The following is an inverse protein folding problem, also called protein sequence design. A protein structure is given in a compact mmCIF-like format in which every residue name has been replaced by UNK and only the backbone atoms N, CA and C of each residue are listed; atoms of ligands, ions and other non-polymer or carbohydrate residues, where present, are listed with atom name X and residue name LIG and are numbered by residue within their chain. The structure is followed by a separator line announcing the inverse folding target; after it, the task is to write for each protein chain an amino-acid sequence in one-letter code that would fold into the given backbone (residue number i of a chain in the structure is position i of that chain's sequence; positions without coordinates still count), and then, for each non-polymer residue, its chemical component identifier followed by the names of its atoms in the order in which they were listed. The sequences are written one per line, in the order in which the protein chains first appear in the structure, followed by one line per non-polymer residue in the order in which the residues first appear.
data_IF_444015227357
#
_entry.id   IF_444015227357
#
_cell.length_a   1.000
_cell.length_b   1.000
_cell.length_c   1.000
_cell.angle_alpha   90.00
_cell.angle_beta   90.00
_cell.angle_gamma   90.00
#
_symmetry.space_group_name_H-M   'P 1'
#
loop_
_entity.id
_entity.type
_entity.pdbx_description
1 polymer ?
#
# COMPACT_ATOMS: atom_id res chain seq x y z
N UNK A 1 44.78 -6.91 95.38
CA UNK A 1 44.84 -7.17 94.36
C UNK A 1 43.72 -7.49 93.43
N UNK A 2 44.14 -7.00 91.98
CA UNK A 2 42.75 -6.17 91.35
C UNK A 2 41.72 -6.99 90.32
N UNK A 3 40.39 -6.70 90.85
CA UNK A 3 39.33 -7.28 90.60
C UNK A 3 39.30 -5.74 89.37
N UNK A 4 39.94 -5.76 87.68
CA UNK A 4 39.46 -5.20 87.03
C UNK A 4 39.66 -6.36 85.34
N UNK A 5 38.67 -7.15 85.09
CA UNK A 5 38.70 -7.23 83.75
C UNK A 5 37.32 -5.74 83.06
N UNK A 6 38.34 -5.38 82.37
CA UNK A 6 37.75 -4.31 81.61
C UNK A 6 37.09 -5.11 80.50
N UNK A 7 35.69 -4.97 80.54
CA UNK A 7 34.71 -5.17 78.96
C UNK A 7 33.97 -3.99 78.92
N UNK A 8 35.12 -2.92 78.60
CA UNK A 8 33.89 -1.91 77.34
C UNK A 8 34.78 -1.35 76.20
N UNK A 9 33.78 -1.26 75.76
CA UNK A 9 33.99 -0.71 74.08
C UNK A 9 34.05 -1.29 73.15
N UNK A 10 33.57 -1.72 71.64
CA UNK A 10 33.35 -0.37 70.85
C UNK A 10 33.24 -0.90 69.74
N UNK A 11 32.05 -1.63 68.69
CA UNK A 11 31.99 0.20 67.91
C UNK A 11 31.03 -0.89 66.79
N UNK A 12 29.59 -0.81 66.63
CA UNK A 12 28.97 -0.72 65.60
C UNK A 12 29.62 -0.29 64.58
N UNK A 13 30.22 -0.78 63.85
CA UNK A 13 30.73 -0.60 61.94
C UNK A 13 29.74 -1.94 61.21
N UNK A 14 29.38 -1.30 61.05
CA UNK A 14 28.51 -1.95 59.63
C UNK A 14 29.77 -1.68 59.01
N UNK A 15 30.00 -3.21 57.85
CA UNK A 15 30.50 -3.16 56.87
C UNK A 15 29.29 -4.16 55.68
N UNK A 16 28.56 -3.62 55.04
CA UNK A 16 28.11 -3.94 54.23
C UNK A 16 28.83 -4.51 52.83
N UNK A 17 29.86 -4.36 52.97
CA UNK A 17 31.09 -5.12 51.83
C UNK A 17 30.44 -6.44 50.60
N UNK A 18 29.05 -5.37 50.04
CA UNK A 18 28.72 -5.89 49.03
C UNK A 18 30.20 -5.73 47.77
N UNK A 19 30.89 -6.45 48.12
CA UNK A 19 32.00 -6.48 46.84
C UNK A 19 31.16 -6.56 45.48
N UNK A 20 30.74 -5.87 44.75
CA UNK A 20 30.49 -5.89 43.52
C UNK A 20 31.07 -7.25 42.70
N UNK A 21 30.15 -7.93 42.25
CA UNK A 21 30.82 -8.79 41.05
C UNK A 21 31.00 -8.26 40.19
N UNK A 22 32.44 -8.43 39.62
CA UNK A 22 32.78 -8.04 38.48
C UNK A 22 32.58 -8.79 37.36
N UNK A 23 31.84 -9.88 37.51
CA UNK A 23 31.44 -10.31 36.49
C UNK A 23 29.95 -10.81 35.94
N UNK A 24 29.59 -10.12 35.49
CA UNK A 24 27.99 -9.46 35.29
C UNK A 24 27.96 -9.98 33.81
N UNK A 25 28.52 -9.75 32.72
CA UNK A 25 28.27 -9.68 31.52
C UNK A 25 29.62 -9.88 30.73
N UNK A 26 29.82 -11.06 29.61
CA UNK A 26 30.61 -11.23 28.83
C UNK A 26 30.77 -10.02 27.91
N UNK A 27 31.43 -9.07 28.01
CA UNK A 27 31.60 -7.97 26.68
C UNK A 27 32.12 -7.94 25.39
N UNK A 28 33.11 -9.21 25.64
CA UNK A 28 33.46 -9.90 24.37
C UNK A 28 32.46 -10.26 23.48
N UNK A 29 31.52 -11.61 23.86
CA UNK A 29 30.43 -12.17 23.55
C UNK A 29 29.51 -11.50 22.88
N UNK A 30 29.17 -10.36 23.60
CA UNK A 30 28.19 -9.23 23.17
C UNK A 30 29.25 -8.14 21.82
N UNK A 31 29.88 -8.18 21.74
CA UNK A 31 30.62 -7.44 20.88
C UNK A 31 30.52 -8.28 19.37
N UNK A 32 31.16 -9.74 19.87
CA UNK A 32 31.47 -10.63 18.94
C UNK A 32 30.13 -11.16 18.37
N UNK A 33 29.18 -10.94 18.99
CA UNK A 33 27.38 -11.26 18.72
C UNK A 33 27.14 -9.74 17.79
N UNK A 34 27.24 -8.50 18.30
CA UNK A 34 26.50 -7.69 17.42
C UNK A 34 27.88 -7.58 15.93
N UNK A 35 28.83 -7.86 15.77
CA UNK A 35 29.49 -8.27 14.52
C UNK A 35 28.64 -8.92 13.57
N UNK A 36 28.70 -10.26 14.22
CA UNK A 36 27.69 -11.64 12.91
C UNK A 36 26.58 -10.52 12.59
N UNK A 37 25.43 -10.02 13.75
CA UNK A 37 24.40 -9.51 13.23
C UNK A 37 24.67 -8.83 12.05
N UNK A 38 25.55 -7.71 12.44
CA UNK A 38 25.87 -6.53 11.56
C UNK A 38 26.67 -7.14 10.21
N UNK A 39 27.18 -8.25 10.34
CA UNK A 39 27.47 -9.01 8.67
C UNK A 39 26.02 -9.74 7.97
N UNK A 40 25.50 -10.70 9.08
CA UNK A 40 23.97 -11.01 8.22
C UNK A 40 23.24 -9.82 8.06
N UNK A 41 22.92 -8.66 8.81
CA UNK A 41 22.22 -7.76 7.96
C UNK A 41 22.92 -7.06 6.40
N UNK A 42 24.28 -7.49 6.30
CA UNK A 42 24.94 -6.88 5.26
C UNK A 42 24.20 -7.80 4.54
N UNK A 43 24.54 -8.73 4.85
CA UNK A 43 24.20 -9.86 3.83
C UNK A 43 23.18 -10.04 3.25
N UNK A 44 21.94 -10.07 3.88
CA UNK A 44 20.39 -9.96 3.82
C UNK A 44 20.23 -9.00 2.57
N UNK A 45 21.06 -7.40 3.01
CA UNK A 45 20.46 -6.69 2.34
C UNK A 45 21.81 -6.93 0.52
N UNK A 46 22.69 -7.64 0.86
CA UNK A 46 23.00 -7.75 -0.66
C UNK A 46 22.14 -8.83 -1.43
N UNK A 47 21.85 -9.74 -0.66
CA UNK A 47 21.16 -10.34 -1.38
C UNK A 47 19.72 -9.91 -1.91
N UNK A 48 18.61 -9.50 -0.98
CA UNK A 48 17.93 -8.93 -1.28
C UNK A 48 18.47 -7.20 -2.70
N UNK A 49 19.03 -6.84 -2.79
CA UNK A 49 19.81 -5.96 -3.72
C UNK A 49 19.62 -6.78 -5.08
N UNK A 50 20.64 -7.67 -4.98
CA UNK A 50 20.90 -8.38 -6.28
C UNK A 50 19.84 -9.36 -6.66
N UNK A 51 18.80 -9.81 -6.03
CA UNK A 51 17.34 -10.49 -5.90
C UNK A 51 16.47 -9.39 -6.81
N UNK A 52 16.48 -8.34 -6.02
CA UNK A 52 15.52 -7.17 -7.07
C UNK A 52 16.10 -7.18 -8.35
N UNK A 53 17.32 -6.79 -8.21
CA UNK A 53 17.98 -6.89 -9.62
C UNK A 53 17.49 -8.39 -10.84
N UNK A 54 17.93 -9.21 -10.58
CA UNK A 54 17.58 -10.56 -11.24
C UNK A 54 16.09 -10.56 -11.48
N UNK A 55 14.91 -10.25 -10.24
CA UNK A 55 13.78 -10.38 -10.38
C UNK A 55 12.84 -9.32 -11.44
N UNK A 56 13.93 -8.28 -11.78
CA UNK A 56 13.14 -6.73 -12.42
C UNK A 56 13.94 -7.64 -13.75
N UNK A 57 14.87 -7.90 -13.76
CA UNK A 57 15.50 -8.81 -15.61
C UNK A 57 14.74 -10.26 -15.47
N UNK A 58 14.03 -10.87 -14.65
CA UNK A 58 12.96 -11.83 -15.23
C UNK A 58 11.61 -11.33 -15.40
N UNK A 59 11.26 -9.86 -14.78
CA UNK A 59 10.12 -9.39 -14.98
C UNK A 59 9.95 -8.68 -16.30
N UNK A 60 11.40 -7.85 -16.60
CA UNK A 60 11.22 -7.28 -18.15
C UNK A 60 11.36 -8.90 -19.24
N UNK A 61 11.77 -9.92 -18.94
CA UNK A 61 11.87 -11.20 -19.60
C UNK A 61 10.28 -11.80 -19.46
N UNK A 62 9.71 -12.02 -18.53
CA UNK A 62 7.99 -12.13 -18.34
C UNK A 62 7.08 -11.04 -19.05
N UNK A 63 7.66 -9.43 -18.94
CA UNK A 63 7.14 -8.57 -19.50
C UNK A 63 6.97 -8.49 -21.00
N UNK A 64 8.43 -8.49 -21.78
CA UNK A 64 8.37 -8.91 -23.10
C UNK A 64 7.46 -9.77 -23.94
N UNK A 65 6.68 -10.32 -23.44
CA UNK A 65 5.03 -10.75 -23.58
C UNK A 65 4.13 -10.08 -23.30
N UNK A 66 4.29 -9.12 -22.31
CA UNK A 66 3.41 -8.10 -21.20
C UNK A 66 3.86 -7.03 -21.62
N UNK A 67 3.94 -6.10 -22.73
CA UNK A 67 3.51 -4.68 -22.94
C UNK A 67 2.09 -5.04 -22.58
N UNK A 68 1.56 -4.36 -21.64
CA UNK A 68 0.00 -4.29 -20.81
C UNK A 68 -0.77 -4.78 -22.30
N UNK A 69 -1.83 -6.03 -21.71
CA UNK A 69 -2.62 -6.11 -22.87
C UNK A 69 -3.27 -4.78 -23.66
N UNK A 70 -3.38 -3.46 -22.66
CA UNK A 70 -4.36 -2.72 -22.88
C UNK A 70 -3.26 -1.20 -23.62
N UNK A 71 -1.60 -1.59 -23.72
CA UNK A 71 -0.73 -0.84 -24.55
C UNK A 71 -1.00 -1.92 -25.98
N UNK A 72 -1.24 -2.57 -26.40
CA UNK A 72 -1.24 -3.57 -27.53
C UNK A 72 -2.44 -3.25 -28.30
N UNK A 73 -3.91 -3.16 -27.42
CA UNK A 73 -4.73 -2.71 -27.74
C UNK A 73 -4.91 -1.47 -28.05
N UNK A 74 -4.44 -0.18 -27.34
CA UNK A 74 -4.16 1.01 -28.03
C UNK A 74 -3.33 1.38 -29.32
N UNK A 75 -2.43 0.58 -29.42
CA UNK A 75 -1.75 0.50 -30.50
C UNK A 75 -2.14 -0.29 -31.74
N UNK A 76 -2.74 -1.13 -31.98
CA UNK A 76 -4.08 -2.15 -32.58
C UNK A 76 -4.89 -1.37 -32.99
N UNK A 77 -5.32 -0.53 -31.82
CA UNK A 77 -6.61 0.80 -32.57
C UNK A 77 -6.01 2.14 -33.06
N UNK A 78 -5.17 1.77 -33.01
CA UNK A 78 -4.30 3.23 -33.48
C UNK A 78 -3.68 3.30 -35.08
N UNK A 79 -3.34 1.81 -35.08
CA UNK A 79 -2.92 1.79 -36.66
C UNK A 79 -4.27 1.56 -37.25
N UNK A 80 -4.26 2.08 -38.34
CA UNK A 80 -5.41 2.11 -39.36
C UNK A 80 -4.68 0.61 -40.20
N UNK A 81 -5.78 -0.31 -40.59
CA UNK A 81 -5.23 -1.65 -40.88
C UNK A 81 -5.44 -1.29 -42.25
N UNK A 82 -4.52 -1.45 -42.48
CA UNK A 82 -4.13 -1.51 -44.03
C UNK A 82 -3.96 -3.14 -44.34
N UNK A 83 -5.50 -3.70 -45.20
CA UNK A 83 -5.09 -5.30 -45.33
C UNK A 83 -3.75 -5.99 -45.99
N UNK A 84 -2.66 -5.96 -45.85
CA UNK A 84 -1.51 -6.53 -46.58
C UNK A 84 -1.46 -7.98 -46.17
N UNK A 85 -2.15 -9.03 -47.00
CA UNK A 85 -1.92 -10.56 -47.36
C UNK A 85 -1.01 -10.88 -47.34
N UNK A 86 -0.13 -12.04 -46.45
CA UNK A 86 0.14 -13.15 -46.70
C UNK A 86 0.78 -14.08 -45.36
N UNK A 87 0.79 -15.29 -45.24
CA UNK A 87 1.07 -16.06 -44.80
C UNK A 87 2.25 -16.21 -44.33
N UNK A 88 2.39 -16.73 -43.00
CA UNK A 88 3.61 -17.82 -42.61
C UNK A 88 3.50 -18.53 -41.47
N UNK A 89 2.90 -19.86 -41.65
CA UNK A 89 2.67 -20.65 -41.41
C UNK A 89 4.04 -21.10 -39.68
N UNK A 90 3.80 -20.63 -38.16
CA UNK A 90 4.64 -21.11 -37.52
C UNK A 90 4.09 -20.82 -35.99
N UNK A 91 2.86 -20.09 -35.62
CA UNK A 91 2.40 -20.00 -34.30
C UNK A 91 1.62 -20.83 -33.51
N UNK A 92 1.36 -21.52 -33.82
CA UNK A 92 0.07 -22.23 -33.23
C UNK A 92 0.05 -22.67 -31.83
N UNK A 93 1.31 -23.21 -31.47
CA UNK A 93 0.84 -23.68 -29.85
C UNK A 93 0.72 -22.85 -28.85
N UNK A 94 1.24 -21.15 -29.23
CA UNK A 94 1.37 -20.03 -27.97
C UNK A 94 -0.19 -19.67 -27.61
N UNK A 95 -0.70 -19.65 -29.10
CA UNK A 95 -2.06 -18.85 -29.51
C UNK A 95 -3.12 -19.72 -28.79
N UNK A 96 -3.12 -21.51 -28.53
CA UNK A 96 -4.08 -22.50 -27.92
C UNK A 96 -3.88 -21.91 -26.66
N UNK A 97 -3.00 -22.18 -26.00
CA UNK A 97 -2.74 -22.10 -24.89
C UNK A 97 -3.17 -20.71 -23.98
N UNK A 98 -2.62 -19.78 -24.57
CA UNK A 98 -3.31 -18.57 -24.16
C UNK A 98 -4.84 -18.15 -24.27
N UNK A 99 -5.59 -19.01 -25.40
CA UNK A 99 -7.48 -19.33 -25.25
C UNK A 99 -7.65 -20.08 -24.19
N UNK A 100 -7.22 -21.21 -24.12
CA UNK A 100 -7.38 -22.10 -22.92
C UNK A 100 -7.08 -21.43 -21.45
N UNK A 101 -6.55 -20.66 -21.21
CA UNK A 101 -6.24 -20.19 -19.97
C UNK A 101 -7.42 -18.93 -19.67
N UNK A 102 -7.54 -18.13 -20.86
CA UNK A 102 -8.49 -17.13 -20.85
C UNK A 102 -9.98 -17.60 -20.47
N UNK A 103 -10.45 -18.74 -21.56
CA UNK A 103 -11.48 -19.60 -21.61
C UNK A 103 -11.77 -20.28 -19.82
N UNK A 104 -10.83 -20.57 -19.57
CA UNK A 104 -10.64 -20.92 -18.42
C UNK A 104 -11.52 -20.17 -17.02
N UNK A 105 -10.39 -18.75 -16.94
CA UNK A 105 -10.44 -17.64 -16.09
C UNK A 105 -12.34 -17.14 -16.10
N UNK A 106 -12.79 -17.37 -17.10
CA UNK A 106 -14.16 -16.38 -17.94
C UNK A 106 -15.43 -17.97 -17.48
N UNK A 107 -14.52 -19.20 -17.44
CA UNK A 107 -15.42 -20.13 -16.79
C UNK A 107 -16.03 -19.96 -15.54
N UNK A 108 -14.66 -19.80 -14.91
CA UNK A 108 -14.50 -19.46 -13.44
C UNK A 108 -15.21 -18.44 -13.12
N UNK A 109 -14.92 -17.83 -14.13
CA UNK A 109 -15.72 -16.37 -13.95
C UNK A 109 -17.66 -16.54 -13.62
N UNK A 110 -18.17 -17.71 -14.35
CA UNK A 110 -19.35 -17.61 -14.43
C UNK A 110 -20.05 -18.59 -13.53
N UNK A 111 -19.05 -19.17 -12.66
CA UNK A 111 -19.38 -20.26 -11.57
C UNK A 111 -19.35 -19.71 -10.35
N UNK A 112 -18.60 -18.42 -10.18
CA UNK A 112 -18.67 -17.79 -8.77
C UNK A 112 -19.81 -16.73 -8.77
N UNK A 113 -20.55 -17.02 -7.90
CA UNK A 113 -21.83 -15.60 -7.85
C UNK A 113 -20.84 -14.58 -7.36
N UNK A 114 -21.46 -13.37 -7.40
CA UNK A 114 -20.40 -11.91 -7.25
C UNK A 114 -20.52 -11.87 -5.75
N UNK A 115 -19.85 -11.28 -4.66
CA UNK A 115 -19.16 -10.66 -4.95
C UNK A 115 -17.59 -11.24 -5.24
N UNK A 116 -16.79 -10.72 -6.71
CA UNK A 116 -15.66 -11.93 -6.62
C UNK A 116 -14.64 -11.21 -6.13
N UNK A 117 -13.28 -11.76 -6.26
CA UNK A 117 -11.93 -10.96 -5.93
C UNK A 117 -11.51 -10.47 -6.90
N UNK A 118 -11.11 -8.74 -6.92
CA UNK A 118 -10.66 -8.14 -7.52
C UNK A 118 -8.89 -8.55 -8.01
N UNK A 119 -9.05 -8.67 -9.81
CA UNK A 119 -7.84 -9.56 -10.37
C UNK A 119 -6.53 -8.51 -10.40
N UNK A 120 -6.80 -6.97 -10.76
CA UNK A 120 -5.85 -6.28 -10.44
C UNK A 120 -5.93 -4.88 -9.58
N UNK A 121 -6.02 -5.30 -8.58
CA UNK A 121 -6.07 -4.02 -7.75
C UNK A 121 -5.15 -3.01 -7.76
N UNK A 122 -3.93 -3.53 -8.09
CA UNK A 122 -2.72 -2.85 -8.08
C UNK A 122 -3.15 -1.58 -9.08
N UNK A 123 -3.49 -2.04 -10.19
CA UNK A 123 -3.28 -1.56 -11.67
C UNK A 123 -4.94 -0.22 -11.64
N UNK A 124 -5.97 -0.83 -10.89
CA UNK A 124 -7.02 -0.16 -10.64
C UNK A 124 -6.51 1.01 -9.78
N UNK A 125 -6.02 1.12 -8.47
CA UNK A 125 -5.74 1.90 -7.94
C UNK A 125 -4.77 2.80 -8.26
N UNK A 126 -3.60 2.60 -9.32
CA UNK A 126 -2.99 3.34 -9.54
C UNK A 126 -4.21 4.01 -11.17
N UNK A 127 -4.92 3.66 -11.62
CA UNK A 127 -5.83 4.50 -12.74
C UNK A 127 -6.83 4.93 -11.74
N UNK A 128 -7.31 4.99 -10.58
CA UNK A 128 -8.29 5.68 -9.79
C UNK A 128 -7.39 7.09 -9.21
N UNK A 129 -6.27 6.79 -8.79
CA UNK A 129 -5.08 7.64 -8.58
C UNK A 129 -4.80 9.01 -9.52
N UNK A 130 -4.72 8.12 -10.59
CA UNK A 130 -4.22 9.25 -11.97
C UNK A 130 -5.19 10.20 -11.95
N UNK A 131 -6.72 9.72 -12.25
CA UNK A 131 -7.94 10.13 -12.34
C UNK A 131 -8.01 11.34 -11.61
N UNK A 132 -7.62 11.12 -10.02
CA UNK A 132 -8.22 11.95 -9.04
C UNK A 132 -7.24 13.40 -9.33
N UNK A 133 -5.37 13.05 -9.51
CA UNK A 133 -4.41 13.59 -9.68
C UNK A 133 -5.05 14.82 -10.46
N UNK A 134 -5.47 14.10 -11.84
CA UNK A 134 -5.86 15.39 -12.70
C UNK A 134 -7.25 16.13 -12.70
N UNK A 135 -8.05 15.89 -11.84
CA UNK A 135 -9.18 16.27 -11.13
C UNK A 135 -8.23 17.64 -10.33
N UNK A 136 -8.18 17.57 -9.24
CA UNK A 136 -7.07 18.12 -8.59
C UNK A 136 -6.17 18.87 -8.58
N UNK A 137 -5.13 18.87 -9.60
CA UNK A 137 -3.96 19.12 -9.51
C UNK A 137 -3.59 19.90 -10.79
N UNK A 138 -4.80 19.89 -11.94
CA UNK A 138 -4.57 20.22 -13.43
C UNK A 138 -6.27 21.10 -13.41
N UNK A 139 -6.18 22.13 -13.92
CA UNK A 139 -7.00 22.79 -14.91
C UNK A 139 -8.36 21.28 -15.82
N UNK A 140 -9.36 21.52 -15.20
CA UNK A 140 -10.20 20.97 -16.30
C UNK A 140 -11.31 21.19 -16.44
N UNK A 141 -12.45 21.40 -17.81
CA UNK A 141 -13.37 21.73 -18.53
C UNK A 141 -14.61 20.77 -17.69
N UNK A 142 -15.12 21.59 -16.54
CA UNK A 142 -16.43 21.07 -16.10
C UNK A 142 -17.69 20.69 -17.52
N UNK A 143 -17.98 21.80 -17.85
CA UNK A 143 -18.74 22.30 -18.95
C UNK A 143 -18.61 23.15 -19.93
N UNK A 144 -17.96 22.73 -21.01
CA UNK A 144 -17.63 23.59 -22.64
C UNK A 144 -18.39 24.71 -23.03
N UNK A 145 -19.36 24.14 -22.61
CA UNK A 145 -20.87 25.02 -23.03
C UNK A 145 -20.95 26.26 -22.58
N UNK A 146 -21.14 25.93 -21.18
CA UNK A 146 -21.68 27.22 -20.50
C UNK A 146 -20.16 27.70 -20.13
N UNK A 147 -18.75 27.34 -20.52
CA UNK A 147 -17.54 28.34 -19.96
C UNK A 147 -17.40 27.60 -18.64
N UNK A 148 -17.64 27.11 -18.25
CA UNK A 148 -17.46 26.25 -16.45
C UNK A 148 -16.33 25.40 -16.44
N UNK A 149 -15.20 26.03 -15.91
CA UNK A 149 -13.84 25.28 -15.74
C UNK A 149 -13.91 24.97 -14.19
N UNK A 150 -13.10 23.92 -14.03
CA UNK A 150 -11.93 23.38 -12.91
C UNK A 150 -10.79 24.26 -12.60
N UNK A 151 -10.95 24.44 -11.48
CA UNK A 151 -9.49 24.84 -11.09
C UNK A 151 -8.46 24.05 -10.16
N UNK A 152 -6.99 24.09 -10.07
CA UNK A 152 -6.32 22.96 -9.09
C UNK A 152 -6.98 23.69 -7.39
N UNK A 153 -6.58 22.47 -6.86
CA UNK A 153 -7.33 22.83 -5.62
C UNK A 153 -6.36 23.77 -5.29
N UNK A 154 -4.97 23.92 -5.47
CA UNK A 154 -4.06 25.22 -4.48
C UNK A 154 -4.46 25.88 -5.11
N UNK A 155 -4.33 26.46 -6.38
CA UNK A 155 -5.55 27.89 -7.03
C UNK A 155 -6.68 27.93 -6.57
N UNK A 156 -7.23 27.13 -6.17
CA UNK A 156 -8.50 27.59 -5.57
C UNK A 156 -8.67 28.09 -4.12
N UNK A 157 -7.50 27.91 -3.45
CA UNK A 157 -6.95 28.08 -2.26
C UNK A 157 -6.68 29.73 -2.24
N UNK A 158 -5.96 29.90 -3.21
CA UNK A 158 -5.11 31.53 -3.47
C UNK A 158 -6.53 32.27 -3.70
N UNK A 159 -6.87 31.86 -4.79
CA UNK A 159 -8.50 32.90 -5.04
C UNK A 159 -9.49 33.24 -4.13
N UNK A 160 -9.32 31.87 -3.34
CA UNK A 160 -9.91 31.63 -1.96
C UNK A 160 -9.88 33.01 -0.80
N UNK A 161 -8.50 33.11 -0.72
CA UNK A 161 -7.42 33.97 0.40
C UNK A 161 -7.50 35.04 -0.16
N UNK A 162 -7.36 35.64 -1.62
CA UNK A 162 -6.98 36.81 -2.08
C UNK A 162 -8.80 37.47 -2.20
N UNK A 163 -9.58 36.67 -2.28
CA UNK A 163 -10.83 36.90 -2.60
C UNK A 163 -11.45 37.11 -1.18
N UNK A 164 -11.25 36.56 -0.37
CA UNK A 164 -12.05 35.85 1.27
C UNK A 164 -13.14 35.16 1.15
N UNK A 165 -13.15 34.56 2.46
CA UNK A 165 -14.34 33.59 2.24
C UNK A 165 -15.68 34.36 2.42
N UNK A 166 -16.32 33.61 0.93
CA UNK A 166 -18.08 34.31 1.00
C UNK A 166 -18.71 34.50 2.10
N UNK A 167 -19.34 35.69 2.53
CA UNK A 167 -20.38 35.64 3.78
C UNK A 167 -21.24 34.11 3.85
N UNK A 168 -21.11 33.33 4.49
CA UNK A 168 -21.89 32.44 4.57
C UNK A 168 -23.22 32.65 4.72
N UNK A 169 -24.29 32.89 3.42
CA UNK A 169 -25.69 32.92 3.78
C UNK A 169 -26.07 31.80 3.86
N UNK A 170 -26.00 31.31 4.96
CA UNK A 170 -26.43 29.70 5.19
C UNK A 170 -28.03 29.04 6.06
N UNK A 171 -28.90 29.04 5.99
CA UNK A 171 -29.67 28.03 6.00
C UNK A 171 -28.80 26.54 6.82
N UNK A 172 -28.10 26.90 7.77
CA UNK A 172 -27.42 25.54 8.13
C UNK A 172 -28.57 24.39 7.50
N UNK A 173 -27.54 23.19 6.73
CA UNK A 173 -28.20 21.73 6.47
C UNK A 173 -28.49 21.32 8.37
N UNK A 174 -29.77 21.56 8.39
CA UNK A 174 -29.81 20.42 9.63
C UNK A 174 -29.47 19.60 10.13
N UNK A 175 -28.10 19.30 11.17
CA UNK A 175 -27.84 18.24 12.01
C UNK A 175 -28.16 16.98 11.23
N UNK A 176 -27.39 16.71 10.51
CA UNK A 176 -27.35 15.07 10.20
C UNK A 176 -27.19 14.17 11.69
N UNK A 177 -28.11 14.02 12.37
CA UNK A 177 -28.54 13.60 13.86
C UNK A 177 -29.81 13.56 14.32
N UNK A 178 -30.74 12.58 13.08
CA UNK A 178 -31.74 11.65 14.03
C UNK A 178 -31.65 10.22 12.93
N UNK A 179 -31.13 9.34 13.55
CA UNK A 179 -31.75 8.33 12.67
C UNK A 179 -33.22 8.03 13.27
N UNK A 180 -34.96 7.92 12.36
CA UNK A 180 -35.68 7.69 12.60
C UNK A 180 -35.95 6.50 13.08
N UNK A 181 -36.13 6.16 14.14
CA UNK A 181 -35.93 5.02 15.04
C UNK A 181 -36.75 3.66 14.52
N UNK A 182 -36.68 2.83 14.58
CA UNK A 182 -36.86 1.33 14.52
C UNK A 182 -39.22 1.69 14.30
N UNK A 183 -39.40 1.43 12.92
CA UNK A 183 -40.72 0.87 12.95
C UNK A 183 -40.95 -0.70 12.60
N UNK A 184 -40.72 -1.95 13.56
CA UNK A 184 -41.29 -2.58 13.34
C UNK A 184 -42.49 -3.00 13.12
N UNK A 185 -43.08 -3.65 11.84
CA UNK A 185 -44.48 -3.71 11.08
C UNK A 185 -44.00 -5.49 11.02
N UNK A 186 -44.85 -6.20 11.70
CA UNK A 186 -45.02 -7.94 11.28
C UNK A 186 -45.19 -7.73 10.09
N UNK A 187 -45.63 -9.17 9.08
CA UNK A 187 -45.74 -9.32 7.80
C UNK A 187 -46.85 -10.82 8.87
N UNK A 188 -48.66 -10.28 8.85
CA UNK A 188 -49.49 -11.28 8.82
C UNK A 188 -50.23 -11.16 7.23
N UNK A 189 -50.33 -12.41 7.02
CA UNK A 189 -51.19 -13.38 6.28
C UNK A 189 -51.73 -12.91 4.51
N UNK A 190 -51.83 -14.14 4.27
CA UNK A 190 -52.93 -14.65 3.29
C UNK A 190 -52.56 -13.80 1.59
N UNK A 191 -52.19 -14.85 0.65
CA UNK A 191 -53.12 -14.98 0.08
C UNK A 191 -53.07 -16.84 -0.65
#
# INVERSE_FOLDING_TARGET
MEHIKSQSQGLVTTDRDHGHEETDINVKAIVGFLVVLAIFAVLTHVALWGMYIFLDKQAEKRNEGVTTPIQEQVEAARRPQVPERKSAQGGQLGVRQAETARDTLNRLQAVFPAPRLQDDAVRDMNMMRSAEDKLLNHYSWIDKNSGTVRIPVSRAIEVLAERGLPAVAGETPAKAGARPAATAAAPAQRQ
#
